data_IF_649540419925
#
_entry.id   IF_649540419925
#
_cell.length_a   1.000
_cell.length_b   1.000
_cell.length_c   1.000
_cell.angle_alpha   90.00
_cell.angle_beta   90.00
_cell.angle_gamma   90.00
#
_symmetry.space_group_name_H-M   'P 1'
#
loop_
_entity.id
_entity.type
_entity.pdbx_description
1 polymer ?
#
# COMPACT_ATOMS: atom_id res chain seq x y z
N UNK A 1 36.30 3.27 2.28
CA UNK A 1 36.51 2.22 2.20
C UNK A 1 35.03 1.50 3.26
N UNK A 2 33.97 1.30 2.91
CA UNK A 2 32.60 0.35 4.20
C UNK A 2 33.21 -0.27 4.98
N UNK A 3 32.85 0.16 6.31
CA UNK A 3 32.76 -0.97 7.41
C UNK A 3 31.80 -2.41 7.05
N UNK A 4 32.54 -3.70 6.92
CA UNK A 4 31.63 -4.95 7.43
C UNK A 4 31.40 -5.44 8.80
N UNK A 5 29.97 -5.43 8.57
CA UNK A 5 29.54 -6.12 9.88
C UNK A 5 28.82 -7.24 9.86
N UNK A 6 29.62 -8.30 10.10
CA UNK A 6 29.57 -9.93 10.27
C UNK A 6 28.43 -10.18 11.68
N UNK A 7 27.98 -11.35 11.00
CA UNK A 7 27.39 -12.09 12.97
C UNK A 7 28.20 -12.33 13.51
N UNK A 8 29.61 -12.35 13.67
CA UNK A 8 31.01 -12.24 14.78
C UNK A 8 30.44 -11.11 15.51
N UNK A 9 30.42 -10.18 14.44
CA UNK A 9 30.03 -8.69 15.38
C UNK A 9 29.23 -8.76 16.43
N UNK A 10 27.73 -9.16 15.84
CA UNK A 10 26.38 -9.41 16.75
C UNK A 10 27.12 -9.66 17.95
N UNK A 11 27.22 -11.31 17.92
CA UNK A 11 27.60 -12.44 18.38
C UNK A 11 28.65 -11.18 19.73
N UNK A 12 29.68 -11.01 19.39
CA UNK A 12 30.60 -10.38 20.24
C UNK A 12 30.27 -9.52 21.12
N UNK A 13 28.80 -8.93 20.41
CA UNK A 13 28.51 -7.07 21.12
C UNK A 13 27.33 -8.04 21.95
N UNK A 14 26.37 -9.38 21.64
CA UNK A 14 25.56 -9.63 22.72
C UNK A 14 26.24 -10.08 23.86
N UNK A 15 27.40 -10.68 23.44
CA UNK A 15 28.39 -10.94 24.57
C UNK A 15 29.02 -10.43 25.54
N UNK A 16 29.29 -9.16 24.85
CA UNK A 16 29.74 -7.68 25.62
C UNK A 16 28.59 -6.95 26.70
N UNK A 17 27.16 -7.72 26.95
CA UNK A 17 25.84 -7.13 27.28
C UNK A 17 25.36 -6.04 26.68
N UNK A 18 25.83 -5.65 25.26
CA UNK A 18 25.08 -5.18 24.12
C UNK A 18 23.70 -5.31 24.08
N UNK A 19 22.69 -4.50 23.87
CA UNK A 19 21.19 -5.19 23.38
C UNK A 19 21.24 -5.00 22.09
N UNK A 20 21.89 -3.24 21.90
CA UNK A 20 21.68 -2.21 20.20
C UNK A 20 22.92 -2.03 19.89
N UNK A 21 23.20 -1.80 18.46
CA UNK A 21 24.36 -1.22 17.61
C UNK A 21 23.56 -0.39 16.62
N UNK A 22 24.04 0.98 16.76
CA UNK A 22 23.77 1.77 15.72
C UNK A 22 25.03 1.62 14.51
N UNK A 23 24.03 1.78 13.23
CA UNK A 23 25.02 1.19 12.16
C UNK A 23 24.90 2.16 11.08
N UNK A 24 25.68 2.94 10.46
CA UNK A 24 25.56 4.29 9.06
C UNK A 24 25.44 3.10 7.95
N UNK A 25 24.45 3.36 7.34
CA UNK A 25 24.38 2.36 6.00
C UNK A 25 24.91 3.00 4.89
N UNK A 26 24.99 4.11 4.57
CA UNK A 26 26.54 4.64 3.99
C UNK A 26 27.63 4.09 3.95
N UNK A 27 28.32 4.47 5.16
CA UNK A 27 29.11 3.81 5.47
C UNK A 27 29.57 2.35 6.01
N UNK A 28 28.65 1.48 6.37
CA UNK A 28 28.51 0.26 6.16
C UNK A 28 27.75 -0.98 5.71
N UNK A 29 28.73 -2.24 5.61
CA UNK A 29 27.08 -3.51 5.26
C UNK A 29 27.41 -4.44 5.70
N UNK A 30 25.89 -4.36 6.20
CA UNK A 30 25.50 -5.44 6.89
C UNK A 30 25.24 -7.10 6.18
N UNK A 31 26.08 -8.26 6.46
CA UNK A 31 26.04 -9.14 6.18
C UNK A 31 24.28 -9.77 6.21
N UNK A 32 23.70 -10.55 5.71
CA UNK A 32 22.53 -11.23 6.10
C UNK A 32 22.21 -11.99 6.95
N UNK A 33 23.34 -12.96 7.36
CA UNK A 33 23.84 -13.67 8.44
C UNK A 33 23.69 -12.51 9.74
N UNK A 34 24.14 -11.39 9.60
CA UNK A 34 24.25 -11.11 10.99
C UNK A 34 22.96 -10.33 11.00
N UNK A 35 21.97 -10.24 10.43
CA UNK A 35 20.42 -9.65 10.76
C UNK A 35 19.89 -11.17 11.47
N UNK A 36 19.62 -11.98 10.42
CA UNK A 36 19.65 -13.58 11.15
C UNK A 36 20.38 -13.64 12.82
N UNK A 37 21.50 -13.30 13.15
CA UNK A 37 21.47 -13.53 14.03
C UNK A 37 21.38 -12.28 15.49
N UNK A 38 21.16 -11.35 14.80
CA UNK A 38 20.89 -10.01 15.65
C UNK A 38 19.18 -10.16 16.22
N UNK A 39 18.34 -11.13 15.02
CA UNK A 39 16.84 -11.08 15.45
C UNK A 39 17.15 -12.63 16.41
N UNK A 40 17.66 -13.31 15.80
CA UNK A 40 17.82 -14.80 17.16
C UNK A 40 17.58 -14.30 18.26
N UNK A 41 19.02 -12.87 18.53
CA UNK A 41 18.94 -12.81 19.97
C UNK A 41 19.21 -11.63 21.01
N UNK A 42 17.57 -11.26 19.83
CA UNK A 42 16.73 -10.24 20.52
C UNK A 42 17.36 -8.70 20.29
N UNK A 43 18.88 -8.57 19.47
CA UNK A 43 19.65 -7.48 18.98
C UNK A 43 19.08 -6.67 18.24
N UNK A 44 19.18 -5.28 18.86
CA UNK A 44 18.23 -4.25 18.16
C UNK A 44 19.40 -3.55 17.54
N UNK A 45 19.77 -3.78 15.45
CA UNK A 45 20.28 -2.99 15.21
C UNK A 45 19.43 -1.87 14.84
N UNK A 46 19.83 -0.08 15.07
CA UNK A 46 19.10 0.98 14.45
C UNK A 46 20.39 1.86 13.13
N UNK A 47 19.46 1.55 12.28
CA UNK A 47 19.57 2.22 11.48
C UNK A 47 20.27 3.88 11.33
N UNK A 48 21.51 4.22 11.23
CA UNK A 48 21.15 6.22 11.38
C UNK A 48 22.42 6.63 10.20
N UNK A 49 20.82 7.79 9.91
CA UNK A 49 21.72 8.74 9.01
C UNK A 49 22.59 9.97 9.86
N UNK A 50 23.58 10.25 9.48
CA UNK A 50 25.00 11.19 9.83
C UNK A 50 24.11 12.70 9.89
N UNK A 51 23.57 13.14 11.05
CA UNK A 51 23.77 14.27 10.91
C UNK A 51 23.38 14.42 12.94
N UNK A 52 25.11 15.23 13.18
CA UNK A 52 25.42 15.50 14.66
C UNK A 52 25.27 16.84 14.86
N UNK A 53 25.51 17.05 16.00
CA UNK A 53 24.84 16.50 17.31
C UNK A 53 24.27 16.94 18.39
N UNK A 54 23.56 16.31 19.44
CA UNK A 54 23.22 16.76 20.97
C UNK A 54 23.06 17.95 20.99
N UNK A 55 21.39 18.09 21.65
CA UNK A 55 20.93 18.73 22.61
C UNK A 55 20.05 17.39 23.28
N UNK A 56 20.69 18.11 25.05
CA UNK A 56 19.78 17.27 25.36
C UNK A 56 18.22 17.74 25.98
N UNK A 57 17.27 16.76 25.13
CA UNK A 57 15.43 17.20 25.56
C UNK A 57 14.83 16.14 25.52
N UNK A 58 13.96 15.75 27.13
CA UNK A 58 13.71 14.44 27.27
C UNK A 58 12.14 14.97 26.37
N UNK A 59 12.01 14.58 25.31
CA UNK A 59 10.56 14.33 25.00
C UNK A 59 10.86 13.52 23.71
N UNK A 60 9.96 12.33 24.39
CA UNK A 60 9.43 11.56 23.77
C UNK A 60 8.56 11.14 22.32
N UNK A 61 9.15 10.66 21.35
CA UNK A 61 8.68 10.50 20.27
C UNK A 61 7.04 10.62 20.02
N UNK A 62 6.43 11.65 20.38
CA UNK A 62 5.12 11.72 20.04
C UNK A 62 4.52 11.33 18.97
N UNK A 63 3.54 10.14 19.02
CA UNK A 63 3.17 9.70 17.82
C UNK A 63 2.14 10.62 17.31
N UNK A 64 2.20 10.89 16.05
CA UNK A 64 1.38 11.45 15.25
C UNK A 64 -0.41 11.46 15.98
N UNK A 65 -0.71 11.09 16.34
CA UNK A 65 -1.69 11.11 17.41
C UNK A 65 -1.97 11.99 18.16
N UNK A 66 -0.63 11.49 19.25
CA UNK A 66 -0.39 12.34 20.02
C UNK A 66 -0.42 13.65 19.34
N UNK A 67 -0.17 14.64 18.57
CA UNK A 67 0.28 15.68 18.04
C UNK A 67 -1.62 16.21 17.81
N UNK A 68 -1.84 15.65 17.37
CA UNK A 68 -3.51 15.52 16.73
C UNK A 68 -4.09 16.60 18.03
N UNK A 69 -3.86 15.33 18.69
CA UNK A 69 -4.76 15.61 20.09
C UNK A 69 -4.61 16.57 21.15
N UNK A 70 -3.16 16.67 20.77
CA UNK A 70 -2.64 18.40 21.64
C UNK A 70 -3.17 19.71 20.86
N UNK A 71 -3.24 19.27 19.38
CA UNK A 71 -3.80 20.67 19.07
C UNK A 71 -5.05 20.88 18.98
N UNK A 72 -5.89 19.60 19.02
CA UNK A 72 -7.42 19.82 18.72
C UNK A 72 -7.35 20.48 20.37
N UNK A 73 -6.83 19.97 21.42
CA UNK A 73 -7.38 20.25 23.17
C UNK A 73 -7.06 21.63 23.07
N UNK A 74 -5.71 22.18 22.37
CA UNK A 74 -5.13 23.65 22.49
C UNK A 74 -6.37 25.18 21.74
N UNK A 75 -7.39 24.12 20.59
CA UNK A 75 -7.84 24.85 19.97
C UNK A 75 -9.85 24.88 20.89
N UNK A 76 -10.03 23.83 21.77
CA UNK A 76 -11.29 23.91 22.20
C UNK A 76 -11.17 24.90 23.58
N UNK A 77 -12.43 26.03 23.46
CA UNK A 77 -13.01 26.61 24.39
C UNK A 77 -12.66 26.00 26.25
N UNK A 78 -11.97 27.28 27.31
CA UNK A 78 -11.38 26.08 28.77
C UNK A 78 -12.56 26.17 28.98
N UNK A 79 -12.88 24.23 29.84
CA UNK A 79 -14.14 24.09 30.59
C UNK A 79 -14.96 23.41 30.20
N UNK A 80 -15.55 22.71 28.31
CA UNK A 80 -16.15 22.23 28.02
C UNK A 80 -15.67 21.52 27.46
N UNK A 81 -15.14 19.64 27.35
CA UNK A 81 -15.11 18.69 26.73
C UNK A 81 -15.03 17.93 26.94
N UNK A 82 -15.24 17.22 26.78
CA UNK A 82 -15.05 15.03 27.17
C UNK A 82 -14.35 14.49 26.69
N UNK A 83 -13.63 13.32 26.71
CA UNK A 83 -13.02 12.69 25.89
C UNK A 83 -13.79 12.03 24.79
N UNK A 84 -14.92 11.80 24.98
CA UNK A 84 -16.03 11.39 23.81
C UNK A 84 -16.05 12.29 22.60
N UNK A 85 -15.73 13.52 23.00
CA UNK A 85 -16.15 14.95 21.68
C UNK A 85 -13.88 14.74 21.07
N UNK A 86 -13.35 14.50 22.41
CA UNK A 86 -11.95 14.47 21.63
C UNK A 86 -11.37 13.23 21.15
N UNK A 87 -11.97 12.14 20.67
CA UNK A 87 -12.72 10.91 20.36
C UNK A 87 -12.77 10.97 18.94
N UNK A 88 -14.16 11.64 18.60
CA UNK A 88 -14.60 11.91 17.56
C UNK A 88 -14.41 13.04 16.76
N UNK A 89 -13.68 13.87 17.25
CA UNK A 89 -12.87 15.29 16.85
C UNK A 89 -11.70 14.76 15.85
N UNK A 90 -10.99 13.71 16.51
CA UNK A 90 -9.97 12.78 16.08
C UNK A 90 -9.89 11.92 15.19
N UNK A 91 -11.17 11.14 15.52
CA UNK A 91 -11.64 9.89 13.96
C UNK A 91 -12.07 10.92 13.28
N UNK A 92 -12.54 12.13 12.97
CA UNK A 92 -13.10 13.18 12.26
C UNK A 92 -11.64 14.07 11.30
N UNK A 93 -10.97 14.49 12.32
CA UNK A 93 -9.43 14.47 11.68
C UNK A 93 -8.76 13.74 10.90
N UNK A 94 -8.64 12.38 11.35
CA UNK A 94 -8.04 11.65 10.47
C UNK A 94 -8.68 11.15 9.38
N UNK A 95 -9.66 11.25 9.34
CA UNK A 95 -10.72 10.88 8.37
C UNK A 95 -10.99 12.28 7.50
N UNK A 96 -10.72 13.58 7.82
CA UNK A 96 -10.45 14.38 6.90
C UNK A 96 -9.01 14.43 6.55
N UNK A 97 -7.70 13.89 6.75
CA UNK A 97 -6.85 13.91 6.74
C UNK A 97 -6.27 12.44 5.69
N UNK A 98 -7.13 11.74 6.13
CA UNK A 98 -6.83 10.37 4.63
C UNK A 98 -7.76 11.23 3.89
N UNK A 99 -8.85 12.16 3.21
CA UNK A 99 -9.72 12.17 2.93
C UNK A 99 -8.73 13.65 1.72
N UNK A 100 -7.83 13.97 2.31
CA UNK A 100 -6.79 15.22 1.71
C UNK A 100 -5.61 14.30 0.89
N UNK A 101 -4.77 13.00 1.64
CA UNK A 101 -4.28 12.41 1.74
C UNK A 101 -4.22 11.90 0.14
N UNK A 102 -5.84 11.03 0.35
CA UNK A 102 -6.54 10.39 -1.10
C UNK A 102 -6.79 11.71 -1.98
N UNK A 103 -6.58 12.90 -1.96
CA UNK A 103 -6.78 13.91 -3.21
C UNK A 103 -5.69 14.17 -4.01
N UNK A 104 -4.41 13.11 -3.83
CA UNK A 104 -3.43 13.09 -4.69
C UNK A 104 -3.00 11.61 -5.08
N UNK A 105 -4.68 11.05 -5.27
CA UNK A 105 -4.17 9.25 -6.13
C UNK A 105 -3.97 9.71 -7.12
N UNK A 106 -2.88 10.17 -7.75
CA UNK A 106 -3.00 10.26 -9.39
C UNK A 106 -2.50 8.71 -9.93
N UNK A 107 -2.93 8.46 -11.34
CA UNK A 107 -2.63 7.09 -12.08
C UNK A 107 -1.54 7.29 -12.81
N UNK A 108 -0.34 6.32 -12.38
CA UNK A 108 0.71 6.70 -13.25
C UNK A 108 1.67 5.85 -13.53
N UNK A 109 2.32 5.28 -14.44
CA UNK A 109 3.26 4.25 -14.50
C UNK A 109 4.28 4.31 -15.77
N UNK A 110 5.41 3.70 -15.48
CA UNK A 110 6.94 3.62 -16.40
C UNK A 110 6.17 2.41 -17.95
N UNK A 111 6.99 2.80 -19.12
CA UNK A 111 6.89 1.96 -20.10
C UNK A 111 7.81 2.24 -21.30
N UNK A 112 7.79 1.19 -21.75
CA UNK A 112 8.80 0.99 -23.10
C UNK A 112 8.00 0.50 -24.31
N UNK A 113 7.96 1.24 -25.46
CA UNK A 113 7.22 0.92 -26.51
C UNK A 113 8.26 0.55 -27.54
N UNK A 114 8.33 -0.30 -28.08
CA UNK A 114 8.99 -0.87 -29.33
C UNK A 114 8.48 -0.11 -30.70
N UNK A 115 9.32 -0.05 -31.68
CA UNK A 115 9.19 0.43 -33.39
C UNK A 115 7.68 0.00 -33.65
N UNK A 116 7.93 -1.51 -33.46
CA UNK A 116 6.68 -1.77 -33.94
C UNK A 116 5.36 -2.00 -32.83
N UNK A 117 5.19 -1.40 -31.87
CA UNK A 117 3.90 -0.79 -31.01
C UNK A 117 3.67 -1.93 -29.72
N UNK A 118 4.98 -2.95 -29.74
CA UNK A 118 4.87 -3.96 -28.60
C UNK A 118 5.41 -2.56 -27.13
N UNK A 119 4.51 -3.33 -26.21
CA UNK A 119 4.70 -2.07 -25.10
C UNK A 119 5.08 -3.28 -24.00
N UNK A 120 5.93 -2.67 -23.03
CA UNK A 120 6.41 -3.59 -21.99
C UNK A 120 5.57 -2.61 -20.30
N UNK A 121 5.48 -2.60 -19.81
CA UNK A 121 4.94 -1.93 -18.54
C UNK A 121 6.03 -2.44 -16.91
N UNK A 122 6.17 -1.24 -16.40
CA UNK A 122 7.19 -1.97 -15.43
C UNK A 122 6.24 -2.24 -14.27
N UNK A 123 5.77 -3.25 -13.74
CA UNK A 123 4.80 -3.19 -12.75
C UNK A 123 4.91 -2.65 -11.55
N UNK A 124 6.15 -2.78 -11.59
CA UNK A 124 6.73 -1.98 -9.90
C UNK A 124 6.73 -0.59 -9.80
N UNK A 125 6.60 -0.02 -11.08
CA UNK A 125 6.25 1.75 -11.11
C UNK A 125 4.47 1.91 -11.47
N UNK A 126 3.68 1.48 -11.09
CA UNK A 126 2.20 1.21 -11.16
C UNK A 126 1.95 1.99 -9.66
N UNK A 127 1.20 3.21 -10.40
CA UNK A 127 0.50 4.14 -8.97
C UNK A 127 -0.65 4.08 -9.29
N UNK A 128 -1.55 3.88 -8.24
CA UNK A 128 -3.14 4.12 -8.26
C UNK A 128 -3.26 5.12 -8.44
N UNK A 129 -5.37 5.28 -9.66
CA UNK A 129 -5.79 6.36 -9.34
C UNK A 129 -6.57 5.67 -8.12
N UNK A 130 -7.54 6.85 -7.96
CA UNK A 130 -9.17 6.54 -7.10
C UNK A 130 -9.89 5.90 -8.17
N UNK A 131 -10.27 4.70 -7.96
CA UNK A 131 -11.71 4.35 -8.84
C UNK A 131 -13.09 4.59 -8.37
N UNK A 132 -13.73 5.69 -8.71
CA UNK A 132 -15.00 6.60 -8.14
C UNK A 132 -16.22 5.65 -8.44
N UNK A 133 -16.40 4.40 -9.35
CA UNK A 133 -17.08 3.35 -9.34
C UNK A 133 -17.35 2.93 -7.64
N UNK A 134 -16.44 2.80 -7.26
CA UNK A 134 -16.22 2.29 -5.60
C UNK A 134 -16.25 3.08 -4.45
N UNK A 135 -17.26 4.21 -4.60
CA UNK A 135 -17.26 5.01 -3.65
C UNK A 135 -18.45 4.80 -2.54
N UNK A 136 -18.39 4.52 -1.37
CA UNK A 136 -17.51 5.61 -0.73
C UNK A 136 -15.66 4.88 -0.49
N UNK A 137 -15.40 3.19 -1.46
CA UNK A 137 -14.69 2.79 -0.73
C UNK A 137 -13.10 3.62 -1.49
N UNK A 138 -12.38 3.07 -1.14
CA UNK A 138 -10.40 3.62 -1.55
C UNK A 138 -10.45 2.93 -2.49
N UNK A 139 -10.79 2.25 -3.62
CA UNK A 139 -10.10 1.34 -4.27
C UNK A 139 -9.21 2.22 -5.59
N UNK A 140 -7.99 1.31 -5.48
CA UNK A 140 -7.04 1.62 -6.71
C UNK A 140 -7.31 1.26 -8.00
N UNK A 141 -7.07 1.96 -8.77
CA UNK A 141 -7.30 1.63 -10.38
C UNK A 141 -6.50 2.27 -11.11
N UNK A 142 -5.40 1.76 -12.21
CA UNK A 142 -4.76 2.48 -12.94
C UNK A 142 -5.07 1.68 -14.47
N UNK A 143 -5.25 2.21 -15.89
CA UNK A 143 -5.09 1.51 -16.51
C UNK A 143 -3.71 1.45 -17.51
N UNK A 144 -3.79 0.05 -18.43
CA UNK A 144 -2.27 0.60 -18.81
C UNK A 144 -2.42 -0.44 -19.99
N UNK A 145 -3.15 -0.95 -20.50
CA UNK A 145 -3.30 -1.17 -22.10
C UNK A 145 -4.47 -0.53 -22.22
N UNK A 146 -4.67 0.04 -23.33
CA UNK A 146 -6.24 0.51 -23.76
C UNK A 146 -6.48 0.90 -25.42
N UNK A 147 -7.04 1.01 -25.40
CA UNK A 147 -7.44 1.24 -27.32
C UNK A 147 -6.87 2.78 -28.12
N UNK A 148 -5.95 3.29 -27.16
CA UNK A 148 -4.80 4.37 -27.72
C UNK A 148 -3.45 3.68 -27.93
N UNK A 149 -3.65 2.55 -27.47
CA UNK A 149 -2.79 1.56 -27.41
C UNK A 149 -2.51 0.78 -28.97
N UNK A 150 -3.40 1.21 -29.43
CA UNK A 150 -4.33 -0.11 -30.90
C UNK A 150 -4.49 -1.02 -30.40
N UNK A 151 -4.92 -1.76 -28.42
CA UNK A 151 -5.68 -2.88 -28.39
C UNK A 151 -7.04 -3.30 -28.93
N UNK A 152 -7.31 -4.32 -28.89
CA UNK A 152 -8.53 -4.41 -28.84
C UNK A 152 -9.74 -4.66 -27.90
N UNK A 153 -8.07 -5.31 -26.92
CA UNK A 153 -8.94 -5.22 -25.00
C UNK A 153 -8.09 -4.23 -24.21
N UNK A 154 -8.66 -3.72 -22.67
CA UNK A 154 -8.33 -3.11 -21.73
C UNK A 154 -7.20 -3.68 -20.78
N UNK A 155 -6.42 -2.78 -20.42
CA UNK A 155 -5.91 -4.43 -19.31
C UNK A 155 -5.20 -3.40 -18.28
N UNK A 156 -5.38 -3.70 -17.11
CA UNK A 156 -4.54 -2.25 -16.25
C UNK A 156 -4.75 -3.28 -14.42
N UNK A 157 -4.12 -2.93 -13.82
CA UNK A 157 -4.09 -3.26 -12.29
C UNK A 157 -5.25 -2.45 -11.28
N UNK A 158 -6.02 -3.28 -10.42
CA UNK A 158 -6.87 -3.06 -9.41
C UNK A 158 -5.76 -3.27 -8.28
N UNK A 159 -6.33 -2.84 -7.21
CA UNK A 159 -5.44 -2.42 -6.11
C UNK A 159 -6.34 -1.86 -4.62
N UNK A 160 -6.53 -2.51 -3.54
CA UNK A 160 -6.88 -2.25 -2.20
C UNK A 160 -7.46 -3.33 -1.12
N UNK A 161 -7.54 -2.65 -0.10
CA UNK A 161 -7.59 -3.58 1.16
C UNK A 161 -9.20 -3.55 1.70
N UNK A 162 -9.74 -4.48 2.04
CA UNK A 162 -11.03 -4.68 3.68
C UNK A 162 -11.67 -3.44 2.53
N UNK A 163 -12.50 -4.01 1.71
CA UNK A 163 -13.63 -3.30 0.85
C UNK A 163 -14.64 -4.13 -0.19
N UNK A 164 -15.87 -3.80 0.04
CA UNK A 164 -16.83 -4.64 -0.99
C UNK A 164 -17.52 -3.81 -1.25
N UNK A 165 -18.24 -3.70 -3.12
CA UNK A 165 -18.53 -2.82 -3.42
C UNK A 165 -19.38 -3.38 -5.16
N UNK A 166 -20.43 -3.05 -5.24
CA UNK A 166 -21.22 -3.47 -6.18
C UNK A 166 -20.43 -3.17 -7.94
N UNK A 167 -20.64 -4.06 -8.90
CA UNK A 167 -20.55 -4.08 -10.33
C UNK A 167 -21.07 -4.38 -10.91
N UNK A 168 -21.59 -3.89 -12.18
CA UNK A 168 -21.82 -4.46 -13.31
C UNK A 168 -20.71 -4.47 -14.53
N UNK A 169 -20.90 -5.74 -15.02
CA UNK A 169 -19.51 -6.01 -16.60
C UNK A 169 -20.64 -6.08 -17.35
N UNK A 170 -20.24 -4.45 -17.99
CA UNK A 170 -21.05 -4.82 -19.71
C UNK A 170 -19.68 -5.31 -20.45
N UNK A 171 -18.70 -6.37 -20.05
CA UNK A 171 -18.04 -6.49 -20.85
C UNK A 171 -17.34 -8.11 -20.63
N UNK A 172 -16.35 -8.45 -21.33
CA UNK A 172 -15.92 -10.01 -20.20
C UNK A 172 -14.59 -9.37 -19.88
N UNK A 173 -14.40 -10.13 -18.40
CA UNK A 173 -13.25 -10.15 -17.42
C UNK A 173 -12.60 -10.55 -17.45
N UNK A 174 -11.45 -11.14 -17.55
CA UNK A 174 -9.62 -12.15 -16.96
C UNK A 174 -9.43 -11.45 -16.22
N UNK A 175 -9.20 -11.91 -14.65
CA UNK A 175 -8.37 -11.52 -13.74
C UNK A 175 -7.75 -12.58 -13.40
N UNK A 176 -6.15 -11.80 -13.21
CA UNK A 176 -5.19 -12.87 -12.55
C UNK A 176 -4.57 -12.07 -11.47
N UNK A 177 -4.71 -12.64 -10.61
CA UNK A 177 -4.45 -12.64 -8.92
C UNK A 177 -2.79 -12.30 -8.81
N UNK A 178 -2.32 -11.03 -8.61
CA UNK A 178 -1.07 -11.25 -8.41
C UNK A 178 -0.40 -11.41 -6.93
N UNK A 179 -1.62 -10.69 -6.09
CA UNK A 179 -1.24 -10.79 -4.19
C UNK A 179 -2.40 -10.42 -3.83
N UNK A 180 -2.76 -11.19 -2.52
CA UNK A 180 -3.61 -11.45 -1.89
C UNK A 180 -4.71 -12.20 -2.54
N UNK A 181 -5.89 -11.91 -2.17
CA UNK A 181 -7.31 -12.78 -2.40
C UNK A 181 -8.24 -11.88 -3.37
N UNK A 182 -8.91 -12.06 -4.18
CA UNK A 182 -10.20 -11.39 -5.03
C UNK A 182 -11.17 -12.55 -4.83
N UNK A 183 -12.18 -11.45 -3.88
CA UNK A 183 -13.75 -12.43 -3.69
C UNK A 183 -14.65 -11.95 -4.97
N UNK A 184 -15.43 -12.54 -5.48
CA UNK A 184 -16.33 -12.15 -6.68
C UNK A 184 -17.55 -12.86 -6.47
N UNK A 185 -18.39 -11.72 -6.04
CA UNK A 185 -20.09 -12.71 -5.58
C UNK A 185 -20.88 -12.29 -6.39
N UNK A 186 -21.30 -13.04 -7.13
CA UNK A 186 -22.45 -13.45 -8.29
C UNK A 186 -23.45 -14.46 -7.93
N UNK A 187 -24.61 -14.08 -8.50
CA UNK A 187 -25.96 -15.28 -8.04
C UNK A 187 -26.00 -15.78 -6.47
N UNK A 188 -25.67 -14.85 -5.64
CA UNK A 188 -25.77 -15.43 -4.13
C UNK A 188 -24.04 -16.24 -3.72
N UNK A 189 -23.35 -16.60 -4.37
CA UNK A 189 -22.45 -17.89 -4.87
C UNK A 189 -20.99 -16.92 -4.39
N UNK A 190 -19.94 -17.18 -3.58
CA UNK A 190 -18.58 -16.28 -3.78
C UNK A 190 -17.58 -16.86 -4.31
N UNK A 191 -17.11 -16.99 -5.52
CA UNK A 191 -15.77 -17.42 -6.26
C UNK A 191 -14.75 -16.86 -5.61
N UNK A 192 -13.70 -16.82 -5.32
CA UNK A 192 -12.22 -16.88 -4.50
C UNK A 192 -11.17 -17.22 -5.33
N UNK A 193 -10.35 -16.13 -6.04
CA UNK A 193 -9.05 -16.59 -6.90
C UNK A 193 -7.68 -15.82 -5.52
N UNK A 194 -6.95 -16.73 -5.37
CA UNK A 194 -5.67 -16.10 -4.71
C UNK A 194 -4.50 -15.88 -5.77
N UNK A 195 -3.55 -14.92 -5.04
CA UNK A 195 -2.28 -15.02 -5.89
C UNK A 195 -1.44 -16.18 -6.59
N UNK A 196 -1.76 -16.31 -7.52
CA UNK A 196 -1.22 -17.06 -8.73
C UNK A 196 -3.19 -17.78 -9.30
N UNK A 197 -3.74 -17.77 -8.94
CA UNK A 197 -5.47 -17.60 -9.52
C UNK A 197 -5.83 -17.00 -10.45
N UNK A 198 -6.78 -17.62 -11.53
CA UNK A 198 -7.02 -16.39 -12.67
C UNK A 198 -8.66 -16.85 -12.37
N UNK A 199 -9.04 -15.52 -12.52
CA UNK A 199 -10.53 -15.75 -12.28
C UNK A 199 -11.51 -15.22 -13.74
N UNK A 200 -12.47 -15.48 -14.62
CA UNK A 200 -12.96 -15.27 -15.48
C UNK A 200 -14.76 -14.77 -15.13
N UNK A 201 -14.91 -13.87 -15.89
CA UNK A 201 -16.28 -12.75 -15.07
C UNK A 201 -17.06 -12.60 -16.76
N UNK A 202 -17.78 -13.64 -16.62
CA UNK A 202 -18.50 -13.43 -18.23
C UNK A 202 -19.85 -11.84 -18.12
N UNK A 203 -19.80 -11.06 -19.46
CA UNK A 203 -20.83 -10.01 -19.70
C UNK A 203 -21.67 -10.10 -19.12
N UNK A 204 -21.92 -9.21 -18.49
CA UNK A 204 -23.42 -9.15 -17.91
C UNK A 204 -23.60 -9.51 -16.12
N UNK A 205 -22.80 -10.00 -15.93
CA UNK A 205 -22.80 -10.52 -14.56
C UNK A 205 -22.59 -8.93 -13.77
N UNK A 206 -23.83 -9.37 -12.74
CA UNK A 206 -23.97 -7.85 -11.77
C UNK A 206 -23.59 -8.63 -10.65
N UNK A 207 -22.15 -8.20 -10.11
CA UNK A 207 -21.34 -8.66 -8.94
C UNK A 207 -21.48 -7.90 -7.73
N UNK A 208 -20.65 -8.48 -6.72
CA UNK A 208 -20.30 -7.63 -5.99
C UNK A 208 -18.65 -7.83 -5.56
N UNK A 209 -17.98 -7.59 -6.15
CA UNK A 209 -16.53 -7.45 -5.90
C UNK A 209 -15.91 -7.15 -4.75
N UNK A 210 -15.05 -7.50 -4.22
CA UNK A 210 -14.26 -7.55 -3.13
C UNK A 210 -12.89 -7.98 -2.64
N UNK A 211 -12.25 -7.61 -1.07
CA UNK A 211 -11.35 -8.82 -0.62
C UNK A 211 -11.76 -8.23 1.13
N UNK A 212 -11.55 -9.47 1.77
CA UNK A 212 -11.63 -9.19 3.01
C UNK A 212 -10.35 -8.84 3.65
N UNK A 213 -9.14 -8.52 2.96
CA UNK A 213 -7.81 -8.60 3.56
C UNK A 213 -7.20 -7.47 2.48
N UNK A 214 -6.43 -8.18 1.34
CA UNK A 214 -5.82 -7.21 0.86
C UNK A 214 -6.20 -7.94 -0.96
N UNK A 215 -5.79 -7.18 -2.00
CA UNK A 215 -6.04 -7.64 -3.46
C UNK A 215 -4.95 -7.04 -4.34
N UNK A 216 -4.30 -7.22 -5.11
CA UNK A 216 -3.28 -6.87 -6.15
C UNK A 216 -3.71 -7.44 -7.48
N UNK A 217 -4.28 -7.52 -8.50
CA UNK A 217 -4.51 -8.24 -9.88
C UNK A 217 -4.78 -7.23 -11.17
N UNK A 218 -4.30 -8.01 -12.05
CA UNK A 218 -4.41 -7.36 -13.23
C UNK A 218 -5.78 -8.08 -13.98
N UNK A 219 -6.48 -7.12 -14.68
CA UNK A 219 -7.66 -6.99 -15.04
C UNK A 219 -7.65 -7.16 -16.69
N UNK A 220 -8.05 -7.64 -17.37
CA UNK A 220 -8.16 -7.92 -19.07
C UNK A 220 -9.56 -7.94 -19.29
N UNK A 221 -10.14 -6.54 -19.77
CA UNK A 221 -11.11 -6.71 -20.72
C UNK A 221 -11.49 -6.39 -21.91
N UNK A 222 -12.74 -6.80 -22.40
CA UNK A 222 -12.82 -6.84 -23.55
C UNK A 222 -14.31 -6.29 -24.01
N UNK A 223 -14.98 -5.22 -24.85
CA UNK A 223 -13.73 -4.49 -25.49
C UNK A 223 -13.36 -3.21 -24.90
N UNK A 224 -11.90 -3.04 -25.39
CA UNK A 224 -11.08 -1.77 -25.08
C UNK A 224 -11.89 -0.54 -24.32
N UNK A 225 -12.89 -0.35 -24.93
CA UNK A 225 -13.48 0.98 -24.71
C UNK A 225 -14.90 0.47 -23.75
N UNK A 226 -14.90 0.02 -22.82
CA UNK A 226 -15.55 -1.07 -21.77
C UNK A 226 -16.41 -0.42 -21.06
N UNK A 227 -15.73 1.42 -20.62
CA UNK A 227 -16.66 2.47 -19.65
C UNK A 227 -17.77 3.02 -20.77
N UNK A 228 -17.48 2.74 -21.99
CA UNK A 228 -18.49 3.41 -22.99
C UNK A 228 -19.69 2.77 -23.35
N UNK A 229 -19.89 1.66 -23.05
CA UNK A 229 -20.58 0.39 -23.21
C UNK A 229 -21.37 -0.24 -22.53
#
# INVERSE_FOLDING_TARGET
>A
MKKLITANDIRAAHARGEQAMSVVLRASIITPEAREVAELLGFTITECDESVPASTSAQACKSESQRIREAIIAQLPEGQFTESLVAQLMEKVLKEKQSLELGTMQPSFTSVTGKGGVKVIDGSSVKFGRFDGAEPHCVGLTDLVTEQDGSSMAAGFMQWDNAFFPWTLNYDEIDMVLEGELHVRHEGETMIAKAGDVMFIPKGSSIEFGTPTSVRFLYVAWPANWQSV
#
